data_IF_399999126718
#
_entry.id   IF_399999126718
#
_cell.length_a   1.000
_cell.length_b   1.000
_cell.length_c   1.000
_cell.angle_alpha   90.00
_cell.angle_beta   90.00
_cell.angle_gamma   90.00
#
_symmetry.space_group_name_H-M   'P 1'
#
loop_
_entity.id
_entity.type
_entity.pdbx_description
1 polymer ?
#
# COMPACT_ATOMS: atom_id res chain seq x y z
N UNK A 1 -21.37 -4.75 -10.71
CA UNK A 1 -20.10 -4.01 -10.48
C UNK A 1 -18.65 -4.78 -10.55
N UNK A 2 -17.78 -4.54 -10.90
CA UNK A 2 -16.83 -4.80 -11.47
C UNK A 2 -15.81 -4.96 -10.18
N UNK A 3 -15.18 -6.22 -9.61
CA UNK A 3 -14.57 -6.35 -8.83
C UNK A 3 -13.31 -5.37 -8.77
N UNK A 4 -13.24 -4.53 -7.25
CA UNK A 4 -11.98 -4.23 -6.99
C UNK A 4 -10.86 -5.29 -6.80
N UNK A 5 -9.43 -4.33 -6.74
CA UNK A 5 -8.24 -4.87 -6.34
C UNK A 5 -8.43 -5.35 -4.75
N UNK A 6 -9.21 -4.64 -3.95
CA UNK A 6 -9.99 -4.65 -2.86
C UNK A 6 -10.30 -5.83 -2.19
N UNK A 7 -11.67 -6.26 -3.48
CA UNK A 7 -12.20 -6.97 -3.16
C UNK A 7 -11.73 -8.09 -3.39
N UNK A 8 -10.54 -8.34 -4.47
CA UNK A 8 -10.16 -9.69 -4.44
C UNK A 8 -8.81 -9.63 -3.10
N UNK A 9 -8.37 -9.07 -2.95
CA UNK A 9 -7.09 -8.92 -1.50
C UNK A 9 -8.15 -9.47 -0.28
N UNK A 10 -9.40 -8.54 0.24
CA UNK A 10 -10.16 -9.60 0.98
C UNK A 10 -10.61 -10.54 0.96
N UNK A 11 -10.77 -11.31 -0.37
CA UNK A 11 -10.92 -12.48 -0.30
C UNK A 11 -9.58 -13.64 -0.31
N UNK A 12 -8.24 -13.08 -0.67
CA UNK A 12 -7.21 -14.03 -0.52
C UNK A 12 -7.23 -14.16 1.46
N UNK A 13 -7.33 -12.59 1.79
CA UNK A 13 -7.18 -13.22 3.27
C UNK A 13 -8.28 -13.70 3.47
N UNK A 14 -9.56 -14.23 3.23
CA UNK A 14 -11.13 -14.60 4.15
C UNK A 14 -10.37 -16.26 3.40
N UNK A 15 -9.78 -16.33 2.20
CA UNK A 15 -9.25 -18.09 2.05
C UNK A 15 -8.54 -18.60 2.97
N UNK A 16 -7.32 -17.68 3.36
CA UNK A 16 -6.41 -18.13 4.20
C UNK A 16 -6.83 -18.07 6.02
N UNK A 17 -8.66 -17.63 6.03
CA UNK A 17 -8.74 -18.22 7.29
C UNK A 17 -9.03 -17.00 8.68
N UNK A 18 -8.40 -16.29 8.23
CA UNK A 18 -8.61 -14.58 9.24
C UNK A 18 -10.01 -14.12 9.67
N UNK A 19 -10.16 -13.39 10.39
CA UNK A 19 -11.27 -13.09 10.89
C UNK A 19 -11.87 -11.99 10.00
N UNK A 20 -13.07 -11.85 9.97
CA UNK A 20 -13.76 -10.98 9.39
C UNK A 20 -13.82 -9.60 9.47
N UNK A 21 -13.20 -9.13 10.95
CA UNK A 21 -12.74 -7.54 10.92
C UNK A 21 -11.79 -7.18 10.88
N UNK A 22 -10.65 -8.01 10.59
CA UNK A 22 -9.19 -8.32 10.27
C UNK A 22 -8.94 -8.34 8.37
N UNK A 23 -9.44 -8.88 8.01
CA UNK A 23 -10.24 -9.27 6.49
C UNK A 23 -10.23 -7.81 6.22
N UNK A 24 -11.24 -7.19 6.34
CA UNK A 24 -11.65 -5.63 6.22
C UNK A 24 -10.82 -4.56 6.81
N UNK A 25 -10.48 -4.45 7.67
CA UNK A 25 -9.41 -3.42 8.42
C UNK A 25 -8.29 -3.47 6.93
N UNK A 26 -7.80 -4.59 6.82
CA UNK A 26 -6.69 -4.80 6.21
C UNK A 26 -6.85 -4.55 4.73
N UNK A 27 -8.26 -4.78 4.09
CA UNK A 27 -8.77 -4.69 2.30
C UNK A 27 -9.11 -3.69 2.44
N UNK A 28 -9.78 -3.07 2.82
CA UNK A 28 -10.92 -1.73 2.89
C UNK A 28 -10.06 -0.43 3.53
N UNK A 29 -9.53 -0.86 4.61
CA UNK A 29 -9.26 0.56 5.04
C UNK A 29 -7.62 1.13 5.35
N UNK A 30 -6.82 -0.04 5.05
CA UNK A 30 -5.21 0.06 5.73
C UNK A 30 -4.56 -0.47 3.87
N UNK A 31 -4.95 -0.81 2.88
CA UNK A 31 -4.90 -1.19 1.46
C UNK A 31 -5.69 -0.88 0.55
N UNK A 32 -6.29 0.24 0.80
CA UNK A 32 -7.26 1.35 0.15
C UNK A 32 -7.57 1.66 -1.07
N UNK A 33 -5.85 1.35 -2.14
CA UNK A 33 -5.59 1.87 -3.18
C UNK A 33 -5.09 0.56 -3.84
N UNK A 34 -5.82 0.72 -5.12
CA UNK A 34 -4.96 -0.81 -5.96
C UNK A 34 -3.73 -1.22 -5.91
N UNK A 35 -2.73 -0.06 -5.88
CA UNK A 35 -1.44 0.04 -5.52
C UNK A 35 -0.82 -1.28 -4.57
N UNK A 36 -1.41 -0.57 -3.39
CA UNK A 36 -1.07 -1.32 -1.78
C UNK A 36 -1.97 -2.60 -2.00
N UNK A 37 -3.01 -2.76 -2.53
CA UNK A 37 -3.57 -3.75 -2.17
C UNK A 37 -3.21 -4.77 -3.76
N UNK A 38 -2.75 -4.25 -4.39
CA UNK A 38 -1.60 -5.53 -5.64
C UNK A 38 -0.33 -6.03 -4.97
N UNK A 39 -0.01 -5.16 -4.26
CA UNK A 39 1.28 -5.55 -3.14
C UNK A 39 1.10 -6.79 -2.11
N UNK A 40 -0.03 -6.28 -1.37
CA UNK A 40 -0.28 -7.51 -0.14
C UNK A 40 -0.97 -8.86 -1.35
N UNK A 41 -1.92 -8.46 -2.51
CA UNK A 41 -1.85 -10.08 -2.81
C UNK A 41 -1.09 -10.27 -3.00
N UNK A 42 0.86 -9.45 -4.14
CA UNK A 42 2.26 -10.20 -4.21
C UNK A 42 2.43 -11.30 -3.27
N UNK A 43 2.55 -10.72 -2.08
CA UNK A 43 2.81 -10.95 -0.81
C UNK A 43 2.15 -12.39 -0.70
N UNK A 44 0.95 -12.55 -0.28
CA UNK A 44 -0.31 -13.17 0.04
C UNK A 44 0.11 -14.44 -1.07
N UNK A 45 0.32 -14.15 -2.61
CA UNK A 45 0.42 -15.15 -3.48
C UNK A 45 1.96 -15.85 -3.42
N UNK A 46 2.74 -15.82 -2.41
CA UNK A 46 4.08 -15.75 -2.45
C UNK A 46 4.68 -16.66 -1.22
N UNK A 47 3.52 -16.04 0.40
CA UNK A 47 3.91 -16.69 1.33
C UNK A 47 2.61 -17.47 1.78
N UNK A 48 2.46 -19.08 2.08
CA UNK A 48 1.56 -19.94 2.31
C UNK A 48 1.22 -19.58 3.59
N UNK A 49 0.11 -19.62 4.23
CA UNK A 49 -0.32 -19.36 5.37
C UNK A 49 0.46 -18.78 6.51
N UNK A 50 0.43 -17.16 6.21
CA UNK A 50 1.18 -16.83 6.70
C UNK A 50 0.44 -16.11 8.19
N UNK A 51 0.90 -15.91 9.23
CA UNK A 51 0.67 -15.57 10.67
C UNK A 51 0.07 -14.26 10.38
N UNK A 52 -1.40 -14.06 11.10
CA UNK A 52 -1.64 -12.78 11.75
C UNK A 52 -0.54 -11.31 11.63
N UNK A 53 0.34 -11.57 12.40
CA UNK A 53 1.34 -10.81 12.53
C UNK A 53 2.38 -10.32 11.37
N UNK A 54 2.71 -11.76 10.40
CA UNK A 54 3.82 -11.51 9.05
C UNK A 54 2.68 -10.94 8.08
N UNK A 55 1.42 -10.62 7.90
CA UNK A 55 0.47 -9.98 7.21
C UNK A 55 0.59 -8.49 8.03
N UNK A 56 0.07 -8.07 8.92
CA UNK A 56 0.62 -7.36 9.66
C UNK A 56 2.01 -6.14 9.31
N UNK A 57 3.08 -7.14 9.33
CA UNK A 57 4.42 -6.49 9.23
C UNK A 57 4.57 -6.09 7.84
N UNK A 58 4.26 -6.63 6.53
CA UNK A 58 4.01 -6.57 5.53
C UNK A 58 3.21 -5.59 4.83
N UNK A 59 1.99 -5.64 5.38
CA UNK A 59 1.00 -4.27 5.47
C UNK A 59 1.92 -3.22 6.11
N UNK A 60 2.07 -2.76 6.83
CA UNK A 60 2.99 -2.14 7.33
C UNK A 60 4.43 -1.41 6.41
N UNK A 61 4.90 -2.26 5.97
CA UNK A 61 6.30 -2.25 5.22
C UNK A 61 6.06 -1.45 4.24
N UNK A 62 4.67 -1.75 3.30
CA UNK A 62 4.15 -1.46 2.23
C UNK A 62 3.52 -0.11 2.31
N UNK A 63 3.42 0.53 3.65
CA UNK A 63 2.80 1.53 3.44
C UNK A 63 3.76 2.57 3.97
N UNK A 64 4.95 1.89 4.73
CA UNK A 64 5.93 2.74 4.36
C UNK A 64 6.77 3.15 3.39
N UNK A 65 6.62 2.33 2.59
CA UNK A 65 7.63 2.33 1.74
C UNK A 65 6.64 3.76 0.49
N UNK A 66 5.12 3.36 0.81
CA UNK A 66 4.41 4.63 0.24
C UNK A 66 4.68 5.83 0.21
N UNK A 67 4.86 6.03 1.75
CA UNK A 67 5.29 7.08 2.68
C UNK A 67 6.63 7.74 2.20
N UNK A 68 7.50 6.97 1.98
CA UNK A 68 8.94 7.25 1.95
C UNK A 68 8.42 7.71 0.02
N UNK A 69 7.86 7.48 -0.48
CA UNK A 69 8.16 7.53 -2.06
C UNK A 69 7.53 8.84 -2.11
N UNK A 70 6.18 9.10 -1.85
CA UNK A 70 5.51 10.68 -1.60
C UNK A 70 6.28 11.84 -0.88
N UNK A 71 6.61 11.38 0.08
CA UNK A 71 7.95 12.12 0.51
C UNK A 71 9.01 12.84 -0.29
N UNK A 72 9.28 11.74 -1.12
CA UNK A 72 11.03 12.04 -1.75
C UNK A 72 10.59 12.72 -3.15
N UNK A 73 8.82 12.26 -3.34
CA UNK A 73 8.17 13.35 -4.44
C UNK A 73 8.20 14.90 -4.19
N UNK A 74 7.44 14.92 -2.99
CA UNK A 74 7.65 16.49 -2.61
C UNK A 74 8.67 16.65 -2.30
N UNK A 75 9.91 16.22 -2.11
CA UNK A 75 11.22 16.84 -1.73
C UNK A 75 11.87 16.98 -3.22
N UNK A 76 11.76 16.46 -4.14
CA UNK A 76 12.09 16.82 -5.92
C UNK A 76 11.29 17.94 -6.04
N UNK A 77 9.66 17.87 -6.03
CA UNK A 77 9.27 19.49 -6.47
C UNK A 77 9.48 20.46 -5.77
N UNK A 78 10.15 20.58 -4.53
CA UNK A 78 10.27 21.45 -3.95
C UNK A 78 11.67 22.08 -4.64
N UNK A 79 12.58 20.95 -4.32
CA UNK A 79 14.35 21.13 -5.32
C UNK A 79 13.46 21.68 -6.28
N UNK A 80 12.50 21.36 -7.65
CA UNK A 80 12.44 22.22 -8.14
C UNK A 80 12.25 23.80 -8.86
N UNK A 81 11.47 23.70 -7.50
CA UNK A 81 10.45 25.05 -7.68
C UNK A 81 11.62 26.23 -7.40
N UNK A 82 12.65 25.74 -6.28
CA UNK A 82 13.63 26.38 -6.04
C UNK A 82 14.55 26.76 -7.63
N UNK A 83 14.77 25.56 -7.63
CA UNK A 83 15.91 25.24 -8.89
C UNK A 83 15.36 26.59 -10.23
N UNK A 84 13.90 26.33 -10.27
CA UNK A 84 13.32 27.10 -11.54
C UNK A 84 13.70 28.85 -10.87
N UNK A 85 13.40 29.17 -9.93
CA UNK A 85 13.47 30.71 -9.28
C UNK A 85 15.16 31.16 -9.27
N UNK A 86 15.70 30.19 -9.36
CA UNK A 86 17.14 30.49 -9.32
C UNK A 86 17.79 30.82 -11.32
N UNK A 87 17.13 29.95 -11.96
CA UNK A 87 17.26 30.15 -13.32
C UNK A 87 16.23 31.30 -13.53
N UNK A 88 15.29 31.54 -13.39
CA UNK A 88 14.08 32.82 -14.27
C UNK A 88 14.63 34.14 -13.20
N UNK A 89 15.67 34.03 -12.31
CA UNK A 89 15.74 35.26 -11.82
C UNK A 89 14.75 36.15 -10.91
N UNK A 90 14.91 36.59 -9.82
CA UNK A 90 14.48 37.18 -9.01
C UNK A 90 14.38 39.11 -9.87
#
# INVERSE_FOLDING_TARGET
>A
MPETRNDELYRALKHNGYPDDFCREIAYRQMNTDFTATRMLGYLYRVTSPRAEDVVDEMLAILSDRKAWIEKKQSEEAQAAISRMYREGL
#
